data_IF_398659958861
#
_entry.id   IF_398659958861
#
_cell.length_a   1.000
_cell.length_b   1.000
_cell.length_c   1.000
_cell.angle_alpha   90.00
_cell.angle_beta   90.00
_cell.angle_gamma   90.00
#
_symmetry.space_group_name_H-M   'P 1'
#
loop_
_entity.id
_entity.type
_entity.pdbx_description
1 polymer ?
#
# COMPACT_ATOMS: atom_id res chain seq x y z
N UNK A 1 -32.80 -2.33 -22.32
CA UNK A 1 -32.17 -2.10 -23.24
C UNK A 1 -30.28 -1.68 -22.51
N UNK A 2 -29.68 -2.99 -23.16
CA UNK A 2 -28.01 -3.66 -22.58
C UNK A 2 -27.29 -2.34 -22.55
N UNK A 3 -27.38 -1.00 -22.88
CA UNK A 3 -26.69 0.13 -22.41
C UNK A 3 -27.18 0.78 -21.15
N UNK A 4 -28.27 0.24 -20.56
CA UNK A 4 -28.45 0.81 -19.25
C UNK A 4 -28.26 -0.50 -18.00
N UNK A 5 -27.08 -1.44 -18.39
CA UNK A 5 -27.22 -2.11 -17.60
C UNK A 5 -25.98 -2.04 -16.48
N UNK A 6 -25.10 -0.91 -16.54
CA UNK A 6 -24.40 -0.27 -15.97
C UNK A 6 -25.18 0.48 -14.45
N UNK A 7 -26.28 1.05 -15.14
CA UNK A 7 -26.52 2.12 -13.95
C UNK A 7 -26.94 1.49 -12.28
N UNK A 8 -27.89 -0.03 -12.37
CA UNK A 8 -28.41 -0.42 -11.40
C UNK A 8 -26.81 -1.01 -10.02
N UNK A 9 -25.72 -1.42 -11.43
CA UNK A 9 -24.70 -1.37 -10.74
C UNK A 9 -24.04 -0.36 -10.00
N UNK A 10 -24.02 0.59 -10.89
CA UNK A 10 -23.40 1.65 -10.07
C UNK A 10 -24.57 2.34 -8.84
N UNK A 11 -26.02 2.41 -8.62
CA UNK A 11 -26.85 2.35 -7.78
C UNK A 11 -26.38 1.33 -6.72
N UNK A 12 -26.01 0.20 -6.46
CA UNK A 12 -25.97 -1.06 -5.98
C UNK A 12 -24.31 0.07 -4.99
N UNK A 13 -23.36 -0.08 -5.91
CA UNK A 13 -22.20 0.63 -5.52
C UNK A 13 -22.29 1.73 -4.42
N UNK A 14 -23.26 2.90 -5.24
CA UNK A 14 -23.08 4.26 -4.24
C UNK A 14 -23.31 4.40 -3.13
N UNK A 15 -23.42 3.53 -1.99
CA UNK A 15 -23.73 3.36 -0.49
C UNK A 15 -22.35 2.77 -0.14
N UNK A 16 -21.78 1.92 -0.86
CA UNK A 16 -20.79 0.92 -0.75
C UNK A 16 -19.19 1.81 -0.52
N UNK A 17 -19.16 2.68 -1.57
CA UNK A 17 -18.54 3.73 -2.06
C UNK A 17 -18.05 4.79 -0.78
N UNK A 18 -19.08 4.58 -0.09
CA UNK A 18 -19.15 6.44 0.79
C UNK A 18 -18.89 5.33 2.18
N UNK A 19 -19.13 4.47 2.42
CA UNK A 19 -18.85 3.46 3.08
C UNK A 19 -17.11 3.34 3.03
N UNK A 20 -16.47 3.19 2.39
CA UNK A 20 -14.70 2.45 2.09
C UNK A 20 -14.63 4.09 1.90
N UNK A 21 -15.04 5.56 1.27
CA UNK A 21 -14.29 6.68 1.52
C UNK A 21 -14.29 7.37 2.86
N UNK A 22 -15.17 6.58 3.90
CA UNK A 22 -15.30 6.83 5.41
C UNK A 22 -13.93 5.75 5.91
N UNK A 23 -13.73 4.77 5.37
CA UNK A 23 -12.92 3.70 5.87
C UNK A 23 -11.45 4.36 5.68
N UNK A 24 -11.31 5.01 4.66
CA UNK A 24 -10.26 5.35 3.84
C UNK A 24 -9.32 6.53 4.99
N UNK A 25 -10.63 7.29 5.39
CA UNK A 25 -10.45 8.44 6.04
C UNK A 25 -10.12 8.24 7.75
N UNK A 26 -10.93 7.02 8.01
CA UNK A 26 -10.27 6.74 9.70
C UNK A 26 -9.05 6.14 9.47
N UNK A 27 -8.63 5.35 8.46
CA UNK A 27 -7.33 4.67 8.40
C UNK A 27 -6.70 5.49 8.18
N UNK A 28 -6.36 6.89 7.02
CA UNK A 28 -5.61 7.66 7.22
C UNK A 28 -5.21 8.89 8.39
N UNK A 29 -6.46 8.55 9.04
CA UNK A 29 -6.37 9.76 10.51
C UNK A 29 -5.70 8.93 11.37
N UNK A 30 -5.57 7.24 11.53
CA UNK A 30 -4.85 6.17 12.44
C UNK A 30 -3.60 5.96 12.16
N UNK A 31 -3.34 6.37 10.59
CA UNK A 31 -1.89 5.77 10.43
C UNK A 31 -0.97 6.93 10.85
N UNK A 32 -1.37 8.36 11.07
CA UNK A 32 -0.55 9.41 11.73
C UNK A 32 -0.56 9.17 13.36
N UNK A 33 -1.26 8.13 13.86
CA UNK A 33 -1.23 8.53 15.58
C UNK A 33 -0.78 6.79 16.13
N UNK A 34 -0.67 6.10 14.98
CA UNK A 34 -0.86 4.64 15.45
C UNK A 34 1.05 4.01 15.93
N UNK A 35 1.08 3.75 17.15
CA UNK A 35 2.54 3.69 17.51
C UNK A 35 2.86 2.32 16.51
N UNK A 36 4.29 2.09 16.77
CA UNK A 36 5.07 0.94 15.73
C UNK A 36 4.80 -0.39 15.68
N UNK A 37 4.62 -0.87 17.54
CA UNK A 37 4.08 -2.31 17.59
C UNK A 37 2.50 -2.50 16.84
N UNK A 38 1.93 -1.72 16.44
CA UNK A 38 0.47 -1.33 16.08
C UNK A 38 0.33 -1.63 14.25
N UNK A 39 1.67 -1.21 13.82
CA UNK A 39 1.27 -0.65 12.27
C UNK A 39 1.46 -2.52 11.42
N UNK A 40 1.33 -3.14 11.85
CA UNK A 40 1.59 -4.72 11.23
C UNK A 40 -0.20 -4.68 11.10
N UNK A 41 -1.02 -4.97 12.08
CA UNK A 41 -2.64 -4.39 12.47
C UNK A 41 -2.92 -3.53 11.73
N UNK A 42 -2.63 -2.12 11.32
CA UNK A 42 -3.39 -1.44 10.67
C UNK A 42 -2.83 -1.62 9.43
N UNK A 43 -1.33 -1.92 9.07
CA UNK A 43 -1.14 -2.70 7.00
C UNK A 43 -2.38 -3.62 7.19
N UNK A 44 -2.50 -4.69 7.71
CA UNK A 44 -3.88 -5.51 7.72
C UNK A 44 -4.99 -4.86 7.16
N UNK A 45 -5.74 -4.03 7.99
CA UNK A 45 -6.91 -3.43 7.66
C UNK A 45 -6.57 -2.56 6.31
N UNK A 46 -6.22 -1.37 5.87
CA UNK A 46 -5.94 -1.06 4.75
C UNK A 46 -6.06 -2.21 3.50
N UNK A 47 -4.80 -3.00 3.99
CA UNK A 47 -5.23 -4.42 3.03
C UNK A 47 -6.27 -4.76 2.00
N UNK A 48 -7.11 -5.02 3.80
CA UNK A 48 -8.87 -5.57 3.20
C UNK A 48 -9.59 -4.19 2.67
N UNK A 49 -9.17 -3.18 3.16
CA UNK A 49 -10.02 -2.29 2.29
C UNK A 49 -9.36 -2.15 1.06
N UNK A 50 -8.72 -1.98 0.49
CA UNK A 50 -8.11 -2.21 -0.53
C UNK A 50 -8.30 -3.02 -1.67
N UNK A 51 -8.53 -4.37 -0.69
CA UNK A 51 -8.64 -5.60 -1.86
C UNK A 51 -10.13 -5.16 -1.95
N UNK A 52 -11.41 -4.91 -1.25
CA UNK A 52 -13.00 -4.62 -1.14
C UNK A 52 -13.06 -3.57 -2.60
N UNK A 53 -12.11 -2.56 -2.38
CA UNK A 53 -12.19 -1.54 -3.69
C UNK A 53 -11.52 -2.32 -5.14
N UNK A 54 -10.83 -2.83 -4.70
CA UNK A 54 -10.37 -3.34 -6.30
C UNK A 54 -11.32 -4.69 -6.94
N UNK A 55 -11.89 -5.49 -5.68
CA UNK A 55 -12.69 -6.19 -6.09
C UNK A 55 -14.14 -5.81 -6.65
N UNK A 56 -14.48 -4.57 -6.38
CA UNK A 56 -15.54 -4.00 -6.64
C UNK A 56 -15.81 -3.24 -8.35
N UNK A 57 -14.19 -2.62 -8.35
CA UNK A 57 -13.40 -1.82 -9.32
C UNK A 57 -13.71 -3.23 -10.54
N UNK A 58 -12.80 -4.18 -10.42
CA UNK A 58 -12.35 -5.82 -11.37
C UNK A 58 -13.97 -6.33 -11.79
N UNK A 59 -14.92 -6.17 -11.20
CA UNK A 59 -16.48 -6.62 -11.06
C UNK A 59 -17.24 -5.48 -11.90
N UNK A 60 -16.93 -4.43 -11.97
CA UNK A 60 -17.84 -3.56 -12.55
C UNK A 60 -16.75 -3.14 -14.12
N UNK A 61 -16.03 -3.14 -13.91
CA UNK A 61 -15.21 -2.48 -15.24
C UNK A 61 -15.51 -2.61 -16.53
N UNK A 62 -16.01 -3.82 -16.38
CA UNK A 62 -16.31 -4.57 -18.25
C UNK A 62 -17.88 -4.07 -18.55
N UNK A 63 -18.71 -3.76 -17.51
CA UNK A 63 -20.49 -2.73 -17.51
C UNK A 63 -20.28 -1.46 -17.14
N UNK A 64 -19.69 -1.08 -17.17
CA UNK A 64 -19.10 0.54 -16.86
C UNK A 64 -18.53 0.56 -18.52
N UNK A 65 -17.15 -0.10 -18.73
CA UNK A 65 -16.61 0.31 -19.90
C UNK A 65 -17.50 0.32 -21.08
N UNK A 66 -18.39 -1.18 -21.20
CA UNK A 66 -19.33 -1.08 -22.19
C UNK A 66 -20.46 -0.01 -22.09
N UNK A 67 -20.90 0.54 -20.86
CA UNK A 67 -21.90 1.78 -21.18
C UNK A 67 -21.02 3.09 -21.53
N UNK A 68 -19.95 3.05 -21.04
CA UNK A 68 -19.59 4.02 -22.19
C UNK A 68 -19.06 4.14 -23.39
N UNK A 69 -18.35 3.10 -23.79
CA UNK A 69 -18.75 2.39 -25.49
C UNK A 69 -20.48 3.02 -26.42
N UNK A 70 -20.68 2.14 -25.53
CA UNK A 70 -22.31 2.27 -26.25
C UNK A 70 -22.62 3.64 -25.99
N UNK A 71 -22.23 4.46 -25.47
CA UNK A 71 -22.62 6.15 -24.80
C UNK A 71 -22.05 6.67 -26.22
N UNK A 72 -20.92 6.47 -26.85
CA UNK A 72 -20.40 7.34 -27.52
C UNK A 72 -20.95 6.43 -28.67
N UNK A 73 -21.48 5.67 -29.08
CA UNK A 73 -21.59 5.44 -30.46
C UNK A 73 -23.28 5.48 -30.65
N UNK A 74 -24.14 5.88 -29.55
CA UNK A 74 -25.23 6.42 -29.97
C UNK A 74 -24.79 8.17 -30.01
N UNK A 75 -24.21 9.03 -29.48
CA UNK A 75 -24.06 10.16 -29.58
C UNK A 75 -23.46 10.25 -30.89
N UNK A 76 -22.71 9.57 -31.71
CA UNK A 76 -21.92 9.49 -32.84
C UNK A 76 -23.53 9.08 -34.38
N UNK A 77 -24.36 8.30 -33.55
CA UNK A 77 -25.26 8.18 -34.51
C UNK A 77 -26.16 9.09 -34.43
N UNK A 78 -26.61 10.21 -33.57
CA UNK A 78 -27.27 10.46 -33.19
C UNK A 78 -26.63 12.19 -34.41
N UNK A 79 -25.51 12.44 -34.26
CA UNK A 79 -24.62 13.22 -34.65
C UNK A 79 -24.97 13.04 -36.24
N UNK A 80 -24.92 11.80 -37.01
CA UNK A 80 -24.59 11.37 -38.31
C UNK A 80 -26.45 11.59 -38.84
N UNK A 81 -27.30 11.84 -37.94
CA UNK A 81 -28.84 11.93 -38.48
C UNK A 81 -29.15 13.79 -39.13
N UNK A 82 -28.06 14.41 -38.50
CA UNK A 82 -28.08 15.86 -39.08
C UNK A 82 -29.45 16.70 -38.58
N UNK A 83 -29.78 16.43 -37.39
CA UNK A 83 -31.00 16.42 -37.26
C UNK A 83 -31.33 18.12 -37.43
N UNK A 84 -32.60 18.63 -38.17
CA UNK A 84 -32.92 19.74 -37.93
C UNK A 84 -33.69 20.47 -36.82
N UNK A 85 -33.99 21.68 -37.02
CA UNK A 85 -35.38 21.73 -35.83
C UNK A 85 -36.92 22.43 -36.49
N UNK A 86 -37.61 21.06 -36.08
CA UNK A 86 -38.79 20.92 -36.77
C UNK A 86 -39.88 21.91 -35.62
N UNK A 87 -40.30 23.23 -35.67
CA UNK A 87 -41.12 24.09 -34.65
C UNK A 87 -42.30 22.89 -34.99
N UNK A 88 -42.17 22.82 -32.91
CA UNK A 88 -43.45 21.92 -31.88
C UNK A 88 -43.10 21.01 -31.97
N UNK A 89 -42.35 20.31 -32.43
CA UNK A 89 -41.34 19.85 -31.91
C UNK A 89 -39.73 19.38 -31.56
N UNK A 90 -39.79 18.18 -30.47
CA UNK A 90 -38.09 18.10 -30.18
C UNK A 90 -37.85 17.08 -30.46
N UNK A 91 -36.17 18.01 -30.87
CA UNK A 91 -35.13 16.89 -31.85
C UNK A 91 -34.66 15.32 -30.89
N UNK A 92 -35.11 14.37 -31.82
CA UNK A 92 -34.59 13.36 -31.36
C UNK A 92 -33.38 12.64 -30.53
N UNK A 93 -32.38 13.90 -30.88
CA UNK A 93 -31.21 13.75 -30.17
C UNK A 93 -31.20 14.18 -28.72
N UNK A 94 -31.84 15.28 -29.05
CA UNK A 94 -32.36 15.86 -27.71
C UNK A 94 -32.90 15.08 -26.01
N UNK A 95 -33.97 14.47 -26.50
CA UNK A 95 -34.86 13.35 -26.39
C UNK A 95 -33.91 12.38 -25.55
N UNK A 96 -33.32 11.83 -26.03
CA UNK A 96 -31.84 10.47 -26.01
C UNK A 96 -30.95 10.64 -25.19
N UNK A 97 -30.48 12.19 -25.52
CA UNK A 97 -29.61 13.09 -24.21
C UNK A 97 -30.18 13.00 -22.80
N UNK A 98 -31.33 13.49 -23.01
CA UNK A 98 -31.61 13.92 -21.82
C UNK A 98 -32.56 12.34 -20.92
N UNK A 99 -32.72 11.38 -21.21
CA UNK A 99 -32.70 10.36 -21.00
C UNK A 99 -31.82 9.21 -20.89
N UNK A 100 -30.56 9.62 -21.54
CA UNK A 100 -29.61 8.51 -21.42
C UNK A 100 -28.34 8.99 -20.75
N UNK A 101 -27.59 10.40 -20.96
CA UNK A 101 -26.77 11.07 -20.22
C UNK A 101 -26.74 10.89 -18.61
N UNK A 102 -27.78 10.70 -18.07
CA UNK A 102 -27.83 10.74 -16.72
C UNK A 102 -27.19 9.87 -16.42
N UNK A 103 -27.94 8.68 -16.69
CA UNK A 103 -27.13 6.96 -16.40
C UNK A 103 -25.75 6.24 -17.08
N UNK A 104 -25.19 7.63 -18.07
CA UNK A 104 -23.86 7.24 -18.55
C UNK A 104 -23.32 7.91 -17.23
N UNK A 105 -23.84 9.45 -17.08
CA UNK A 105 -22.77 9.93 -16.09
C UNK A 105 -22.51 9.50 -14.80
N UNK A 106 -23.73 8.77 -14.37
CA UNK A 106 -23.69 8.41 -13.08
C UNK A 106 -22.72 6.74 -12.74
N UNK A 107 -22.50 6.35 -14.25
CA UNK A 107 -21.64 5.09 -14.21
C UNK A 107 -20.27 5.55 -14.10
N UNK A 108 -19.61 6.78 -15.16
CA UNK A 108 -18.37 7.24 -14.98
C UNK A 108 -18.30 7.77 -13.93
N UNK A 109 -19.31 8.78 -13.11
CA UNK A 109 -18.54 9.27 -11.71
C UNK A 109 -18.51 8.01 -10.50
N UNK A 110 -18.96 6.86 -10.45
CA UNK A 110 -18.98 5.79 -9.88
C UNK A 110 -17.77 5.01 -10.11
N UNK A 111 -17.37 5.09 -11.64
CA UNK A 111 -16.14 4.56 -11.90
C UNK A 111 -14.69 5.10 -11.55
N UNK A 112 -14.93 6.32 -11.86
CA UNK A 112 -13.66 7.64 -11.44
C UNK A 112 -13.48 7.56 -9.78
N UNK A 113 -14.89 7.55 -9.19
CA UNK A 113 -14.19 7.45 -7.53
C UNK A 113 -13.99 5.95 -6.91
N UNK A 114 -14.25 5.10 -7.95
CA UNK A 114 -13.57 3.58 -7.49
C UNK A 114 -11.81 3.78 -7.64
N UNK A 115 -11.54 4.22 -8.23
CA UNK A 115 -10.42 4.76 -9.35
C UNK A 115 -9.58 5.42 -8.25
N UNK A 116 -10.20 6.51 -7.85
CA UNK A 116 -9.82 7.61 -6.84
C UNK A 116 -9.43 6.58 -5.27
N UNK A 117 -10.50 6.55 -4.89
CA UNK A 117 -10.38 5.54 -3.68
C UNK A 117 -8.93 3.92 -3.79
N UNK A 118 -9.13 3.80 -5.11
CA UNK A 118 -7.98 2.75 -5.11
C UNK A 118 -6.41 2.81 -5.22
N UNK A 119 -6.26 4.33 -6.01
CA UNK A 119 -5.42 5.24 -5.78
C UNK A 119 -4.64 5.32 -4.14
N UNK A 120 -6.12 6.27 -3.63
CA UNK A 120 -5.66 6.87 -2.35
C UNK A 120 -5.43 5.18 -1.10
N UNK A 121 -6.02 4.37 -1.23
CA UNK A 121 -5.73 3.32 -0.61
C UNK A 121 -4.39 2.75 -0.68
N UNK A 122 -3.95 2.64 -2.06
CA UNK A 122 -2.18 2.11 -2.48
C UNK A 122 -1.48 3.30 -1.59
N UNK A 123 -1.32 4.55 -2.21
CA UNK A 123 -0.74 5.63 -1.06
C UNK A 123 -0.88 5.39 0.12
N UNK A 124 -1.74 4.84 0.99
CA UNK A 124 -1.56 5.07 2.05
C UNK A 124 -1.03 3.75 2.47
N UNK A 125 -0.92 2.88 1.74
CA UNK A 125 -0.50 1.39 2.22
C UNK A 125 1.32 1.85 2.09
N UNK A 126 1.56 2.24 0.81
CA UNK A 126 3.07 2.99 0.29
C UNK A 126 3.86 3.45 1.62
N UNK A 127 3.37 4.38 2.52
CA UNK A 127 3.28 5.54 3.68
C UNK A 127 3.58 4.62 4.49
N UNK A 128 2.39 3.71 4.62
CA UNK A 128 2.84 2.75 5.70
C UNK A 128 3.99 1.76 5.79
N UNK A 129 4.11 1.46 4.73
CA UNK A 129 5.34 0.33 4.30
C UNK A 129 6.40 1.07 4.56
N UNK A 130 6.65 2.09 3.83
CA UNK A 130 8.11 3.07 4.01
C UNK A 130 7.99 3.04 5.35
N UNK A 131 7.37 3.65 6.39
CA UNK A 131 7.06 4.01 7.95
C UNK A 131 7.76 2.45 8.32
N UNK A 132 7.23 1.54 8.18
CA UNK A 132 7.71 0.05 8.96
C UNK A 132 8.54 -0.36 8.53
N UNK A 133 9.76 -0.01 7.47
CA UNK A 133 10.95 -0.05 6.65
C UNK A 133 11.98 0.69 7.63
N UNK A 134 11.32 1.90 7.31
CA UNK A 134 12.86 2.95 8.03
C UNK A 134 12.85 2.41 9.71
N UNK A 135 11.43 1.66 10.33
CA UNK A 135 11.39 1.52 11.73
C UNK A 135 12.76 0.22 11.91
N UNK A 136 12.31 -0.40 11.34
CA UNK A 136 13.65 -1.90 11.00
C UNK A 136 14.41 -1.61 10.95
N UNK A 137 14.79 -0.62 9.72
CA UNK A 137 16.29 -0.13 9.37
C UNK A 137 16.71 0.41 10.35
N UNK A 138 16.25 0.98 10.99
CA UNK A 138 17.04 1.64 12.71
C UNK A 138 17.08 1.25 13.36
N UNK A 139 16.23 -0.07 14.04
CA UNK A 139 16.39 -0.67 15.06
C UNK A 139 17.70 -1.52 14.62
N UNK A 140 17.97 -2.05 13.43
CA UNK A 140 19.13 -3.36 13.11
C UNK A 140 20.06 -2.13 13.18
N UNK A 141 20.34 -1.00 12.87
CA UNK A 141 21.56 -0.20 12.59
C UNK A 141 21.87 -0.21 14.47
N UNK A 142 20.67 -0.01 15.29
CA UNK A 142 21.02 0.22 17.06
C UNK A 142 21.59 -1.24 17.38
N UNK A 143 21.04 -2.04 16.55
CA UNK A 143 21.84 -3.87 17.08
C UNK A 143 22.92 -4.09 16.44
N UNK A 144 23.22 -3.92 15.59
CA UNK A 144 24.38 -3.74 14.92
C UNK A 144 25.93 -2.99 15.53
N UNK A 145 25.10 -1.62 15.65
CA UNK A 145 26.25 -0.93 16.99
C UNK A 145 26.59 -1.55 18.88
N UNK A 146 25.30 -2.18 18.95
CA UNK A 146 25.67 -2.61 20.23
C UNK A 146 26.64 -3.66 20.29
N UNK A 147 26.43 -4.88 18.92
CA UNK A 147 27.07 -6.15 18.64
C UNK A 147 28.83 -5.37 18.42
N UNK A 148 28.52 -4.24 17.78
CA UNK A 148 30.15 -3.98 17.43
C UNK A 148 30.77 -3.33 19.25
N UNK A 149 29.97 -2.54 19.61
CA UNK A 149 30.55 -2.22 21.30
C UNK A 149 31.09 -3.21 22.06
N UNK A 150 30.20 -4.62 21.96
CA UNK A 150 30.41 -6.11 22.73
C UNK A 150 31.75 -6.65 22.20
N UNK A 151 31.73 -6.47 20.82
CA UNK A 151 32.83 -7.30 20.15
C UNK A 151 34.19 -6.73 20.48
N UNK A 152 34.11 -4.91 20.65
CA UNK A 152 35.53 -4.98 20.80
C UNK A 152 35.92 -4.77 22.31
N UNK A 153 35.18 -4.74 23.38
CA UNK A 153 35.35 -5.01 24.31
C UNK A 153 35.61 -6.40 24.69
N UNK A 154 34.91 -7.24 23.92
CA UNK A 154 35.48 -8.86 23.99
C UNK A 154 37.18 -9.10 23.29
N UNK A 155 37.25 -8.08 22.14
CA UNK A 155 38.51 -8.13 21.71
C UNK A 155 39.56 -7.92 23.07
N UNK A 156 39.46 -6.80 23.75
CA UNK A 156 40.20 -6.39 24.89
C UNK A 156 40.73 -7.34 26.30
N UNK A 157 39.57 -8.24 26.12
CA UNK A 157 39.26 -8.84 27.86
C UNK A 157 40.55 -10.38 26.58
N UNK A 158 40.26 -10.31 25.16
CA UNK A 158 40.62 -11.70 24.72
C UNK A 158 42.49 -11.32 25.14
N UNK A 159 42.77 -10.22 24.58
CA UNK A 159 44.05 -9.86 24.80
C UNK A 159 44.78 -9.53 26.41
N UNK A 160 43.90 -9.11 27.09
CA UNK A 160 44.13 -9.47 28.48
C UNK A 160 44.59 -10.72 29.11
N UNK A 161 43.49 -11.57 28.54
CA UNK A 161 44.03 -13.33 28.86
C UNK A 161 45.13 -14.29 27.91
N UNK A 162 45.49 -13.42 26.98
CA UNK A 162 46.82 -13.95 26.42
C UNK A 162 47.87 -13.47 27.13
N UNK A 163 47.78 -11.77 27.26
CA UNK A 163 48.89 -11.18 28.36
C UNK A 163 49.23 -12.42 29.67
N UNK A 164 47.97 -12.83 30.03
CA UNK A 164 48.44 -13.74 31.19
C UNK A 164 48.89 -14.95 30.86
N UNK A 165 48.52 -15.41 30.09
CA UNK A 165 48.89 -16.56 29.58
C UNK A 165 50.62 -16.82 29.17
N UNK A 166 50.88 -15.64 28.87
CA UNK A 166 52.71 -15.23 28.53
C UNK A 166 53.06 -15.60 29.48
N UNK A 167 52.90 -14.58 30.51
CA UNK A 167 53.50 -14.43 32.03
C UNK A 167 53.79 -16.11 32.97
N UNK A 168 52.60 -16.86 32.82
CA UNK A 168 52.15 -17.96 32.96
C UNK A 168 53.34 -18.99 32.81
N UNK A 169 53.62 -19.26 31.23
CA UNK A 169 53.98 -19.95 30.35
C UNK A 169 55.71 -19.29 30.66
N UNK A 170 55.70 -18.43 30.66
CA UNK A 170 57.26 -17.80 31.15
C UNK A 170 58.27 -17.94 31.89
N UNK A 171 56.99 -18.15 33.60
CA UNK A 171 57.26 -18.32 34.70
C UNK A 171 57.77 -20.09 34.85
N UNK A 172 56.75 -20.82 34.05
CA UNK A 172 57.46 -22.29 34.22
C UNK A 172 58.29 -22.63 33.38
N UNK A 173 58.77 -21.71 32.38
CA UNK A 173 59.54 -22.25 31.45
C UNK A 173 60.99 -21.94 31.97
N UNK A 174 61.22 -21.04 33.00
CA UNK A 174 62.20 -20.16 33.66
C UNK A 174 62.20 -21.26 35.12
N UNK A 175 61.13 -22.02 35.73
CA UNK A 175 61.27 -22.89 36.75
C UNK A 175 61.65 -24.12 36.39
N UNK A 176 61.48 -24.70 34.94
CA UNK A 176 61.94 -26.03 34.21
C UNK A 176 63.76 -25.45 34.23
N UNK A 177 64.02 -24.47 33.43
CA UNK A 177 65.65 -24.27 33.10
C UNK A 177 65.91 -24.61 34.26
N UNK A 178 65.65 -23.76 35.74
CA UNK A 178 66.29 -23.92 37.16
C UNK A 178 66.09 -25.35 37.92
N UNK A 179 65.47 -25.89 37.61
CA UNK A 179 65.46 -27.34 38.30
C UNK A 179 66.21 -28.17 37.26
N UNK A 180 66.49 -28.09 35.79
CA UNK A 180 67.89 -28.43 35.07
C UNK A 180 69.43 -27.86 35.77
N UNK A 181 69.42 -27.06 35.64
CA UNK A 181 70.30 -26.46 36.37
C UNK A 181 70.73 -27.07 37.81
N UNK A 182 69.75 -27.11 38.72
CA UNK A 182 70.08 -27.62 39.84
C UNK A 182 70.28 -29.18 39.84
N UNK A 183 69.77 -29.72 38.92
CA UNK A 183 70.20 -31.47 38.71
C UNK A 183 71.36 -31.54 37.94
N UNK A 184 71.83 -30.85 37.44
CA UNK A 184 72.99 -30.73 36.21
C UNK A 184 74.79 -30.41 37.28
#
# INVERSE_FOLDING_TARGET
>A
SMALLGLPEARRLAPLLSGYDADLVQLTNRNLSTPAHQHKQLLEEITVLSSHIISATAETRNRFGATAAYAKIVEERIALLRETHVPGYQRFGTFVERRFKPAVRTCEATALRLEQLSRAAMHLLDLLQTRIQVEIEFQNATQIQAMADRAATQVKIQRAVESFSIIAISYYLLSLLKFIYETA
#
